data_IF_697275055344
#
_entry.id   IF_697275055344
#
_cell.length_a   1.000
_cell.length_b   1.000
_cell.length_c   1.000
_cell.angle_alpha   90.00
_cell.angle_beta   90.00
_cell.angle_gamma   90.00
#
_symmetry.space_group_name_H-M   'P 1'
#
loop_
_entity.id
_entity.type
_entity.pdbx_description
1 polymer ?
#
# COMPACT_ATOMS: atom_id res chain seq x y z
N UNK A 1 5.35 0.28 1.90
CA UNK A 1 6.80 0.72 2.05
C UNK A 1 7.56 1.12 0.94
N UNK A 2 8.49 -0.11 0.18
CA UNK A 2 9.18 0.41 -0.73
C UNK A 2 8.31 1.44 -2.01
N UNK A 3 6.78 1.23 -2.21
CA UNK A 3 5.94 1.92 -3.46
C UNK A 3 5.51 3.38 -2.99
N UNK A 4 5.72 3.56 -1.66
CA UNK A 4 4.39 4.67 -1.37
C UNK A 4 5.15 5.62 -1.70
N UNK A 5 6.82 6.14 -1.45
CA UNK A 5 7.56 7.19 -1.51
C UNK A 5 8.17 7.03 -3.03
N UNK A 6 8.16 6.20 -3.85
CA UNK A 6 8.02 6.78 -5.15
C UNK A 6 6.80 7.08 -5.68
N UNK A 7 5.88 6.98 -5.37
CA UNK A 7 4.51 7.37 -5.92
C UNK A 7 4.71 8.73 -5.80
N UNK A 8 5.14 9.03 -4.31
CA UNK A 8 4.62 10.45 -3.70
C UNK A 8 5.59 11.30 -4.08
N UNK A 9 7.10 10.96 -4.71
CA UNK A 9 8.10 11.78 -5.23
C UNK A 9 7.69 11.26 -7.12
N UNK A 10 7.05 10.70 -7.67
CA UNK A 10 6.32 10.94 -9.01
C UNK A 10 5.07 11.92 -9.07
N UNK A 11 4.14 11.97 -8.54
CA UNK A 11 3.35 12.76 -8.55
C UNK A 11 3.84 14.20 -7.88
N UNK A 12 4.58 14.64 -6.89
CA UNK A 12 5.26 15.65 -6.58
C UNK A 12 6.21 16.67 -7.71
N UNK A 13 6.31 15.75 -8.94
CA UNK A 13 6.36 16.42 -10.11
C UNK A 13 5.62 16.81 -11.07
N UNK A 14 4.28 16.66 -10.79
CA UNK A 14 2.64 16.78 -11.53
C UNK A 14 2.85 18.26 -11.70
N UNK A 15 2.28 19.37 -12.95
CA UNK A 15 1.87 20.14 -12.90
C UNK A 15 0.76 20.86 -12.02
N UNK A 16 0.67 21.73 -11.16
CA UNK A 16 -0.42 22.14 -10.53
C UNK A 16 -0.29 21.83 -9.33
N UNK A 17 0.88 21.32 -8.71
CA UNK A 17 0.87 19.91 -7.30
C UNK A 17 0.86 21.17 -6.22
N UNK A 18 1.40 22.45 -6.27
CA UNK A 18 2.28 23.23 -5.15
C UNK A 18 1.15 23.63 -4.46
N UNK A 19 -0.62 23.75 -4.19
CA UNK A 19 -1.48 23.77 -3.50
C UNK A 19 -1.61 22.52 -2.23
N UNK A 20 -1.34 21.13 -2.46
CA UNK A 20 -1.60 20.48 -2.02
C UNK A 20 -0.34 19.76 -1.39
N UNK A 21 0.90 20.52 -1.30
CA UNK A 21 2.15 20.26 -0.94
C UNK A 21 2.05 20.33 0.67
N UNK A 22 1.68 20.92 1.20
CA UNK A 22 1.37 21.65 2.40
C UNK A 22 0.01 21.63 3.03
N UNK A 23 -0.22 21.56 4.84
CA UNK A 23 -1.66 21.39 5.04
C UNK A 23 -1.82 23.39 4.36
N UNK A 24 -3.70 22.83 4.45
CA UNK A 24 -4.28 24.15 4.40
C UNK A 24 -4.14 24.97 5.93
N UNK A 25 -3.79 26.34 5.68
CA UNK A 25 -3.38 26.92 6.79
C UNK A 25 -5.55 27.91 6.56
N UNK A 26 -6.38 27.39 7.23
CA UNK A 26 -7.47 27.91 7.14
C UNK A 26 -7.44 28.99 7.65
N UNK A 27 -7.03 29.41 9.23
CA UNK A 27 -6.91 30.59 9.92
C UNK A 27 -6.26 31.37 9.14
N UNK A 28 -5.25 31.42 8.35
CA UNK A 28 -4.68 32.62 7.77
C UNK A 28 -5.05 33.07 6.98
N UNK A 29 -5.73 31.69 6.05
CA UNK A 29 -6.59 32.19 4.95
C UNK A 29 -7.91 32.67 5.56
N UNK A 30 -7.94 33.20 6.54
CA UNK A 30 -9.68 33.52 7.45
C UNK A 30 -10.83 33.03 6.51
N UNK A 31 -10.70 31.17 6.58
CA UNK A 31 -11.73 30.64 6.53
C UNK A 31 -12.07 29.94 7.19
N UNK A 32 -13.05 30.87 8.22
CA UNK A 32 -13.63 30.01 9.17
C UNK A 32 -14.91 28.99 9.42
N UNK A 33 -15.16 28.57 8.07
CA UNK A 33 -16.11 27.21 7.39
C UNK A 33 -14.98 26.32 7.15
N UNK A 34 -14.43 26.26 6.94
CA UNK A 34 -13.13 24.90 6.58
C UNK A 34 -13.60 24.28 7.76
N UNK A 35 -13.07 24.22 8.81
CA UNK A 35 -13.17 23.02 9.26
C UNK A 35 -15.01 22.12 9.83
N UNK A 36 -16.26 22.92 9.17
CA UNK A 36 -17.51 22.47 9.11
C UNK A 36 -17.42 21.52 7.70
N UNK A 37 -16.92 22.08 6.79
CA UNK A 37 -16.68 21.14 5.56
C UNK A 37 -15.83 20.30 5.61
N UNK A 38 -14.19 20.52 5.39
CA UNK A 38 -13.56 19.30 5.81
C UNK A 38 -13.10 19.11 7.10
N UNK A 39 -13.78 17.65 7.19
CA UNK A 39 -13.90 17.07 8.39
C UNK A 39 -12.61 16.24 8.82
N UNK A 40 -11.58 16.19 7.89
CA UNK A 40 -10.01 15.31 8.08
C UNK A 40 -9.33 15.73 7.66
N UNK A 41 -8.61 17.04 7.37
CA UNK A 41 -7.49 17.63 7.03
C UNK A 41 -6.62 17.00 6.28
N UNK A 42 -6.11 16.67 5.26
CA UNK A 42 -4.77 15.63 4.81
C UNK A 42 -3.89 16.60 3.41
N UNK A 43 -2.62 16.57 3.75
CA UNK A 43 -1.92 16.95 2.71
C UNK A 43 -0.70 16.02 2.28
N UNK A 44 0.25 16.37 0.65
CA UNK A 44 1.06 15.56 0.60
C UNK A 44 2.15 15.26 1.49
N UNK A 45 2.70 16.46 2.54
CA UNK A 45 3.67 16.59 3.16
C UNK A 45 3.69 15.44 4.59
N UNK A 46 2.62 15.97 4.70
CA UNK A 46 1.87 14.64 6.23
C UNK A 46 1.17 13.30 5.66
N UNK A 47 1.04 12.56 4.82
CA UNK A 47 1.10 11.95 3.81
C UNK A 47 2.11 11.38 3.68
N UNK A 48 3.44 11.87 3.37
CA UNK A 48 5.01 11.86 3.06
C UNK A 48 5.41 11.46 4.84
N UNK A 49 5.23 12.49 5.58
CA UNK A 49 5.42 11.65 7.17
C UNK A 49 5.21 11.10 7.73
N UNK A 50 3.74 10.63 7.17
CA UNK A 50 3.14 8.76 8.11
C UNK A 50 4.07 8.02 7.20
N UNK A 51 3.97 8.31 6.27
CA UNK A 51 4.59 6.52 5.33
C UNK A 51 6.39 6.61 5.66
N UNK A 52 7.13 7.66 6.01
CA UNK A 52 8.37 7.55 6.43
C UNK A 52 8.51 7.03 8.48
N UNK A 53 7.10 7.15 8.65
CA UNK A 53 6.94 6.57 10.46
C UNK A 53 6.32 5.03 10.74
N UNK A 54 5.42 4.65 8.93
CA UNK A 54 4.97 3.28 8.68
C UNK A 54 3.77 3.73 9.53
N UNK A 55 3.06 4.76 9.15
CA UNK A 55 1.35 4.78 9.66
C UNK A 55 0.38 4.00 8.97
N UNK A 56 1.09 3.24 7.85
CA UNK A 56 0.01 2.59 6.79
C UNK A 56 0.67 1.18 6.34
N UNK A 57 -0.54 0.46 6.80
CA UNK A 57 -0.31 -0.99 6.79
C UNK A 57 0.10 -1.40 5.47
N UNK A 58 -1.23 -0.71 4.67
CA UNK A 58 -1.14 -1.30 2.54
C UNK A 58 -0.79 -0.47 2.34
N UNK A 59 -1.06 -0.45 1.11
CA UNK A 59 -0.32 0.41 -0.19
C UNK A 59 -2.34 1.25 -0.24
N UNK A 60 -3.03 0.23 -0.05
CA UNK A 60 -4.77 0.91 -0.35
C UNK A 60 -5.25 2.53 0.83
N UNK A 61 -4.47 1.93 2.13
CA UNK A 61 -4.55 2.95 2.81
C UNK A 61 -3.70 4.35 2.58
N UNK A 62 -2.76 4.01 2.47
CA UNK A 62 -2.01 5.18 1.53
C UNK A 62 -2.66 5.88 0.54
N UNK A 63 -3.33 4.65 -0.48
CA UNK A 63 -3.76 5.79 -1.74
C UNK A 63 -5.19 6.70 -1.05
N UNK A 64 -6.02 5.92 0.18
CA UNK A 64 -7.14 6.75 0.65
C UNK A 64 -7.01 7.78 1.32
N UNK A 65 -5.67 8.18 1.75
CA UNK A 65 -5.43 9.44 2.43
C UNK A 65 -5.00 10.20 1.05
N UNK A 66 -4.52 10.04 -0.54
CA UNK A 66 -3.94 10.68 -1.36
C UNK A 66 -5.87 10.92 -1.61
N UNK A 67 -6.35 10.41 -2.14
CA UNK A 67 -7.89 10.59 -2.56
C UNK A 67 -8.22 11.32 -2.07
N UNK A 68 -8.34 11.30 -0.16
CA UNK A 68 -8.75 12.29 0.92
C UNK A 68 -8.16 14.09 0.39
N UNK A 69 -6.60 14.24 -0.29
CA UNK A 69 -6.40 15.36 -0.39
C UNK A 69 -7.48 16.41 -1.52
N UNK A 70 -7.60 15.58 -2.60
CA UNK A 70 -8.23 15.71 -3.79
C UNK A 70 -9.97 15.78 -3.43
N UNK A 71 -10.56 15.38 -2.41
CA UNK A 71 -11.91 15.19 -2.28
C UNK A 71 -11.96 16.50 -1.19
N UNK A 72 -11.27 16.43 -0.13
CA UNK A 72 -11.27 17.92 0.88
C UNK A 72 -10.97 19.01 -0.13
N UNK A 73 -10.13 18.72 -1.29
CA UNK A 73 -10.37 20.34 -2.02
C UNK A 73 -11.74 20.83 -2.81
N UNK A 74 -12.10 19.30 -3.53
CA UNK A 74 -13.32 19.15 -4.32
C UNK A 74 -14.22 19.62 -3.66
N UNK A 75 -14.44 19.15 -2.43
CA UNK A 75 -16.42 19.31 -0.82
C UNK A 75 -16.01 21.03 -0.90
N UNK A 76 -14.98 21.73 -0.53
CA UNK A 76 -14.59 23.28 0.28
C UNK A 76 -14.68 24.32 -1.27
N UNK A 77 -14.29 23.76 -1.98
CA UNK A 77 -13.90 25.19 -3.46
C UNK A 77 -15.13 24.51 -4.30
N UNK A 78 -15.61 25.55 -4.86
CA UNK A 78 -16.47 25.68 -5.57
C UNK A 78 -15.89 24.86 -6.87
N UNK A 79 -17.11 24.39 -7.88
CA UNK A 79 -16.71 23.69 -8.89
C UNK A 79 -16.43 24.36 -9.87
N UNK A 80 -15.08 23.82 -10.98
CA UNK A 80 -15.00 24.58 -12.06
C UNK A 80 -14.21 25.64 -11.90
N UNK A 81 -13.72 25.61 -10.29
CA UNK A 81 -12.71 26.73 -9.95
C UNK A 81 -11.50 26.32 -10.43
N UNK A 82 -10.17 26.90 -10.13
CA UNK A 82 -8.59 26.80 -11.13
C UNK A 82 -8.39 25.64 -9.86
N UNK A 83 -8.71 25.85 -8.53
CA UNK A 83 -7.83 24.57 -7.64
C UNK A 83 -8.57 23.12 -7.56
N UNK A 84 -10.05 23.48 -7.95
CA UNK A 84 -10.85 22.18 -7.80
C UNK A 84 -10.62 21.26 -9.09
N UNK A 85 -10.05 22.19 -10.98
CA UNK A 85 -10.02 22.03 -11.79
C UNK A 85 -8.22 20.74 -11.70
N UNK A 86 -7.21 21.62 -10.58
CA UNK A 86 -6.35 21.10 -10.72
C UNK A 86 -6.41 19.80 -9.63
N UNK A 87 -7.30 19.65 -8.52
CA UNK A 87 -7.33 18.24 -7.83
C UNK A 87 -8.10 16.98 -8.92
N UNK A 88 -9.32 17.56 -9.62
CA UNK A 88 -9.30 16.50 -10.96
C UNK A 88 -8.19 16.27 -11.63
N UNK A 89 -7.36 16.95 -12.12
CA UNK A 89 -6.22 16.53 -12.83
C UNK A 89 -5.37 15.26 -12.26
N UNK A 90 -4.97 15.63 -10.69
CA UNK A 90 -4.10 15.10 -9.82
C UNK A 90 -4.88 14.23 -9.74
N UNK A 91 -6.55 13.61 -9.50
CA UNK A 91 -7.16 12.72 -9.22
C UNK A 91 -7.02 11.86 -9.91
N UNK A 92 -7.37 12.23 -11.20
CA UNK A 92 -7.30 11.05 -12.73
C UNK A 92 -5.83 10.82 -13.10
N UNK A 93 -4.77 11.23 -12.40
CA UNK A 93 -3.23 11.49 -12.79
C UNK A 93 -2.80 9.69 -11.72
N UNK A 94 -2.63 10.61 -10.36
CA UNK A 94 -2.89 9.43 -8.70
C UNK A 94 -3.78 8.02 -9.46
N UNK A 95 -4.43 8.08 -9.94
CA UNK A 95 -5.71 7.09 -10.07
C UNK A 95 -4.81 6.38 -11.13
N UNK A 96 -4.12 6.75 -12.63
CA UNK A 96 -3.67 6.15 -13.14
C UNK A 96 -2.40 5.42 -12.48
N UNK A 97 -1.67 6.24 -12.02
CA UNK A 97 -0.14 5.53 -10.88
C UNK A 97 -1.20 4.57 -10.18
N UNK A 98 -1.93 4.30 -9.52
CA UNK A 98 -2.45 3.34 -8.61
C UNK A 98 -2.92 1.82 -9.44
N UNK A 99 -3.64 2.64 -10.30
CA UNK A 99 -3.81 1.21 -11.27
C UNK A 99 -2.35 0.32 -12.29
N UNK A 100 -1.09 1.16 -12.32
CA UNK A 100 -0.58 0.62 -12.89
C UNK A 100 0.33 0.31 -11.75
N UNK A 101 0.66 0.03 -10.31
CA UNK A 101 1.04 -0.14 -9.47
C UNK A 101 0.83 -1.62 -8.71
N UNK A 102 -0.98 -1.68 -9.01
CA UNK A 102 -1.49 -2.92 -8.45
C UNK A 102 -1.93 -4.08 -9.76
N UNK A 103 -1.96 -3.51 -10.90
CA UNK A 103 -1.73 -4.12 -12.13
C UNK A 103 -0.33 -5.33 -12.39
N UNK A 104 1.09 -4.20 -12.16
CA UNK A 104 2.49 -4.53 -12.15
C UNK A 104 2.38 -5.63 -10.88
N UNK A 105 1.89 -5.99 -10.08
CA UNK A 105 1.43 -6.44 -8.71
C UNK A 105 0.87 -8.21 -8.61
N UNK A 106 -0.14 -7.94 -9.63
CA UNK A 106 -1.11 -9.02 -10.24
C UNK A 106 0.24 -9.49 -11.58
N UNK A 107 0.48 -9.14 -11.99
CA UNK A 107 1.23 -9.98 -13.52
C UNK A 107 2.85 -10.31 -12.92
N UNK A 108 3.42 -9.79 -11.62
CA UNK A 108 4.39 -10.53 -11.46
C UNK A 108 3.81 -11.85 -9.99
N UNK A 109 2.60 -11.57 -9.79
CA UNK A 109 1.99 -13.11 -9.44
C UNK A 109 1.70 -13.88 -9.97
N UNK A 110 1.27 -13.92 -11.25
CA UNK A 110 1.16 -14.66 -12.78
C UNK A 110 2.45 -15.27 -13.06
N UNK A 111 3.51 -14.11 -13.40
CA UNK A 111 4.70 -14.34 -14.22
C UNK A 111 5.55 -15.38 -12.90
N UNK A 112 5.00 -15.17 -11.73
CA UNK A 112 5.91 -16.15 -10.93
C UNK A 112 4.87 -17.47 -11.09
N UNK A 113 4.11 -17.47 -11.01
CA UNK A 113 3.42 -18.85 -11.21
C UNK A 113 3.48 -19.42 -11.97
N UNK A 114 3.82 -18.95 -13.48
CA UNK A 114 4.17 -19.11 -15.21
C UNK A 114 6.15 -19.64 -14.85
N UNK A 115 6.36 -18.90 -14.63
CA UNK A 115 8.28 -19.00 -14.50
C UNK A 115 8.47 -20.55 -13.37
N UNK A 116 6.95 -20.73 -12.25
CA UNK A 116 7.77 -21.93 -11.92
C UNK A 116 6.79 -22.70 -12.34
N UNK A 117 6.26 -23.17 -13.60
CA UNK A 117 6.04 -24.16 -14.00
C UNK A 117 6.95 -24.24 -15.43
N UNK A 118 7.93 -23.87 -16.11
CA UNK A 118 8.62 -24.02 -16.88
C UNK A 118 9.82 -24.51 -15.99
N UNK A 119 10.37 -24.18 -14.83
CA UNK A 119 11.44 -24.46 -14.16
C UNK A 119 11.45 -26.30 -13.58
N UNK A 120 10.57 -26.69 -13.81
CA UNK A 120 10.01 -27.87 -12.97
C UNK A 120 9.90 -29.28 -14.32
N UNK A 121 10.67 -29.12 -15.10
CA UNK A 121 11.07 -30.38 -16.28
C UNK A 121 12.09 -31.13 -15.92
N UNK A 122 12.79 -31.09 -14.82
CA UNK A 122 13.63 -31.97 -14.59
C UNK A 122 14.34 -31.84 -12.68
N UNK A 123 14.15 -33.37 -12.58
CA UNK A 123 14.24 -33.93 -10.99
C UNK A 123 13.16 -34.36 -9.87
N UNK A 124 11.84 -35.22 -10.66
CA UNK A 124 11.08 -35.68 -9.60
C UNK A 124 11.73 -35.80 -8.33
N UNK A 125 11.82 -35.30 -7.11
CA UNK A 125 11.68 -36.11 -5.84
C UNK A 125 10.72 -35.14 -5.11
N UNK A 126 9.32 -35.52 -5.19
CA UNK A 126 8.47 -35.72 -4.52
C UNK A 126 8.17 -33.83 -3.46
N UNK A 127 7.80 -32.85 -3.98
CA UNK A 127 7.75 -31.58 -3.68
C UNK A 127 6.06 -31.54 -2.80
N UNK A 128 5.72 -31.12 -1.81
CA UNK A 128 4.71 -31.18 -0.99
C UNK A 128 4.07 -29.44 -1.61
N UNK A 129 2.99 -30.03 -1.98
CA UNK A 129 1.88 -28.78 -2.95
C UNK A 129 1.77 -27.45 -2.50
N UNK A 130 1.82 -26.67 -2.58
CA UNK A 130 1.77 -25.38 -2.35
C UNK A 130 0.22 -25.56 -1.49
N UNK A 131 -0.77 -26.05 -1.28
CA UNK A 131 -1.78 -26.23 -0.63
C UNK A 131 -1.31 -26.93 0.75
N UNK A 132 -0.71 -27.49 0.30
CA UNK A 132 -0.22 -28.18 1.74
C UNK A 132 1.01 -27.43 2.66
N UNK A 133 1.77 -26.40 2.23
CA UNK A 133 2.46 -25.55 2.83
C UNK A 133 1.48 -24.42 3.49
N UNK A 134 0.84 -23.82 3.07
CA UNK A 134 -0.59 -22.83 3.59
C UNK A 134 -0.93 -23.93 4.93
N UNK A 135 -1.45 -25.19 4.48
CA UNK A 135 -2.52 -25.81 5.61
C UNK A 135 -1.14 -26.24 6.84
N UNK A 136 0.05 -26.21 6.30
CA UNK A 136 1.10 -26.33 7.38
C UNK A 136 1.32 -25.13 8.14
N UNK A 137 1.68 -24.11 7.20
CA UNK A 137 1.50 -22.71 8.42
C UNK A 137 0.76 -22.73 8.96
N UNK A 138 -0.48 -22.65 8.78
CA UNK A 138 -2.11 -22.76 9.19
C UNK A 138 -1.76 -23.44 10.53
N UNK A 139 -1.60 -24.94 10.73
CA UNK A 139 -1.52 -25.51 11.64
C UNK A 139 0.10 -24.89 12.95
N UNK A 140 1.12 -24.65 12.10
CA UNK A 140 2.26 -24.36 13.22
C UNK A 140 1.39 -22.76 13.55
N UNK A 141 1.10 -22.50 13.20
CA UNK A 141 0.30 -21.19 14.08
C UNK A 141 -0.69 -21.45 14.91
N UNK A 142 -1.47 -22.21 15.01
CA UNK A 142 -2.71 -22.65 16.01
C UNK A 142 -1.68 -23.70 16.94
N UNK A 143 -0.55 -23.81 17.08
CA UNK A 143 -0.02 -24.87 18.18
C UNK A 143 0.97 -23.89 19.04
N UNK A 144 0.87 -23.91 20.62
CA UNK A 144 1.03 -23.91 21.65
C UNK A 144 2.49 -23.12 21.49
N UNK A 145 3.58 -22.46 22.28
CA UNK A 145 5.16 -22.23 22.51
C UNK A 145 5.49 -23.81 22.92
N UNK A 146 5.11 -24.47 23.96
CA UNK A 146 4.83 -25.60 24.56
C UNK A 146 4.99 -26.69 23.27
N UNK A 147 3.63 -27.03 22.67
CA UNK A 147 4.13 -28.04 21.64
C UNK A 147 4.72 -27.86 20.66
N UNK A 148 5.28 -26.36 20.20
CA UNK A 148 5.93 -26.00 19.38
C UNK A 148 7.14 -27.02 19.16
N UNK A 149 8.34 -26.92 20.84
CA UNK A 149 9.33 -27.41 21.56
C UNK A 149 9.13 -28.43 21.55
N UNK A 150 7.92 -29.46 21.68
CA UNK A 150 8.25 -30.75 21.55
C UNK A 150 8.50 -30.76 19.90
N UNK A 151 7.78 -30.34 18.90
CA UNK A 151 7.88 -30.80 17.71
C UNK A 151 9.11 -30.80 17.12
N UNK A 152 9.64 -29.55 17.52
CA UNK A 152 11.31 -29.26 16.82
C UNK A 152 12.49 -30.55 17.32
N UNK A 153 12.01 -30.32 19.11
CA UNK A 153 12.52 -32.00 19.32
C UNK A 153 12.33 -33.03 18.29
N UNK A 154 11.56 -33.42 18.62
CA UNK A 154 11.36 -34.72 17.61
C UNK A 154 11.64 -34.29 16.29
N UNK A 155 11.84 -33.44 15.25
CA UNK A 155 12.43 -33.27 14.45
C UNK A 155 14.20 -33.76 14.32
N UNK A 156 14.14 -33.06 15.28
CA UNK A 156 16.00 -33.04 15.58
C UNK A 156 16.22 -34.46 16.14
N UNK A 157 15.63 -35.23 16.47
CA UNK A 157 15.51 -36.76 17.14
C UNK A 157 15.02 -37.52 15.94
N UNK A 158 14.92 -37.20 14.91
CA UNK A 158 14.44 -37.77 13.67
C UNK A 158 15.58 -37.06 12.59
N UNK A 159 16.41 -36.48 12.44
CA UNK A 159 16.82 -36.02 11.68
C UNK A 159 18.28 -35.61 12.27
N UNK A 160 18.90 -36.66 13.27
CA UNK A 160 20.58 -37.01 13.64
C UNK A 160 21.72 -36.17 12.64
N UNK A 161 21.91 -35.19 12.07
CA UNK A 161 22.90 -34.54 11.33
C UNK A 161 22.73 -33.43 10.35
N UNK A 162 22.59 -32.26 11.19
CA UNK A 162 22.71 -30.86 10.18
C UNK A 162 23.38 -29.76 11.30
#
# INVERSE_FOLDING_TARGET
FLKMLPFLNQLEKEPNIGPFLEPVDWKALGLQDYPKIVKKPMDLRTIRERVKQGGYANFDMFYADVQLVWNNCKSYNIAESEIYRMAEDLERTSKKMYKKMISSTKKKRDEKEEKSQEEDEEDEEGDISFDERIKFTDYVRKLTIEQMTTLVKMIQDTSPGV
#
